data_IF_253873806349
#
_entry.id   IF_253873806349
#
_cell.length_a   1.000
_cell.length_b   1.000
_cell.length_c   1.000
_cell.angle_alpha   90.00
_cell.angle_beta   90.00
_cell.angle_gamma   90.00
#
_symmetry.space_group_name_H-M   'P 1'
#
loop_
_entity.id
_entity.type
_entity.pdbx_description
1 polymer ?
#
# COMPACT_ATOMS: atom_id res chain seq x y z
N UNK A 1 -23.54 -22.04 5.27
CA UNK A 1 -23.99 -21.63 4.31
C UNK A 1 -22.48 -21.09 4.03
N UNK A 2 -21.69 -21.75 2.66
CA UNK A 2 -20.40 -21.41 2.47
C UNK A 2 -20.36 -20.20 1.79
N UNK A 3 -19.71 -19.29 2.69
CA UNK A 3 -19.63 -17.70 2.16
C UNK A 3 -18.49 -17.54 1.30
N UNK A 4 -18.21 -17.10 0.19
CA UNK A 4 -17.08 -17.21 -0.69
C UNK A 4 -16.70 -15.56 -0.62
N UNK A 5 -15.36 -15.47 0.32
CA UNK A 5 -14.76 -13.85 0.48
C UNK A 5 -14.31 -13.86 -0.74
N UNK A 6 -14.64 -12.37 -1.16
CA UNK A 6 -13.47 -12.00 -1.95
C UNK A 6 -12.41 -10.91 -1.68
N UNK A 7 -11.26 -11.50 -1.58
CA UNK A 7 -9.72 -10.23 -0.63
C UNK A 7 -9.69 -9.45 -1.80
N UNK A 8 -9.40 -8.10 -2.08
CA UNK A 8 -9.33 -6.80 -2.85
C UNK A 8 -7.92 -6.48 -1.84
N UNK A 9 -6.48 -6.19 -3.03
CA UNK A 9 -5.99 -5.21 -1.84
C UNK A 9 -5.75 -4.09 -2.53
N UNK A 10 -5.98 -2.87 -1.50
CA UNK A 10 -6.52 -1.70 -1.56
C UNK A 10 -4.98 -0.38 -0.99
N UNK A 11 -4.80 0.12 -1.77
CA UNK A 11 -3.37 1.01 -1.30
C UNK A 11 -3.82 2.49 -0.57
N UNK A 12 -3.07 2.53 0.85
CA UNK A 12 -4.44 3.67 1.48
C UNK A 12 -2.96 4.43 2.42
N UNK A 13 -2.68 3.77 3.41
CA UNK A 13 -1.83 4.77 4.46
C UNK A 13 -0.40 4.07 4.10
N UNK A 14 0.40 5.24 4.76
CA UNK A 14 1.84 4.68 5.25
C UNK A 14 1.66 3.88 6.60
N UNK A 15 2.03 2.63 6.48
CA UNK A 15 1.94 1.61 7.73
C UNK A 15 3.54 1.50 8.22
N UNK A 16 4.47 2.46 7.65
CA UNK A 16 5.95 1.88 8.06
C UNK A 16 6.21 3.49 9.43
N UNK A 17 6.05 2.75 10.54
CA UNK A 17 6.74 3.31 11.42
C UNK A 17 8.05 4.38 10.62
N UNK A 18 8.00 5.73 10.34
CA UNK A 18 9.20 6.17 10.34
C UNK A 18 10.48 6.66 11.62
N UNK A 19 9.80 7.31 12.51
CA UNK A 19 10.17 7.33 13.59
C UNK A 19 9.72 7.19 14.96
N UNK A 20 9.88 6.51 16.28
CA UNK A 20 9.23 6.06 17.25
C UNK A 20 8.56 7.44 17.90
N UNK A 21 9.17 8.65 17.73
CA UNK A 21 8.25 9.80 18.14
C UNK A 21 7.51 10.32 17.40
N UNK A 22 7.49 10.57 15.84
CA UNK A 22 6.77 10.87 15.13
C UNK A 22 5.62 10.11 14.46
N UNK A 23 4.66 10.65 15.13
CA UNK A 23 3.19 10.02 14.26
C UNK A 23 3.32 10.00 12.60
N UNK A 24 2.83 8.83 12.22
CA UNK A 24 2.44 8.76 10.52
C UNK A 24 1.95 9.77 10.41
N UNK A 25 2.67 10.42 9.34
CA UNK A 25 1.80 11.80 8.78
C UNK A 25 1.05 11.46 7.65
N UNK A 26 -0.23 11.32 7.52
CA UNK A 26 -0.75 10.15 6.87
C UNK A 26 -2.05 11.04 5.29
N UNK A 27 -1.33 12.49 5.55
CA UNK A 27 -2.11 13.45 4.31
C UNK A 27 -1.57 12.90 2.90
N UNK A 28 -2.14 12.54 2.41
CA UNK A 28 -1.63 12.46 0.73
C UNK A 28 -1.04 10.85 -0.12
N UNK A 29 -0.99 10.06 0.95
CA UNK A 29 -0.48 8.76 0.79
C UNK A 29 -0.90 7.71 0.19
N UNK A 30 -1.64 7.90 -1.35
CA UNK A 30 -1.86 7.26 -2.47
C UNK A 30 -1.16 7.73 -3.81
N UNK A 31 -0.59 8.35 -3.69
CA UNK A 31 0.55 8.60 -5.12
C UNK A 31 1.59 7.83 -5.26
N UNK A 32 1.77 7.47 -6.10
CA UNK A 32 2.98 6.19 -6.11
C UNK A 32 3.75 6.60 -7.93
N UNK A 33 4.91 6.45 -7.77
CA UNK A 33 5.54 6.67 -8.95
C UNK A 33 6.61 5.16 -9.22
N UNK A 34 6.57 4.83 -10.23
CA UNK A 34 7.92 3.56 -10.44
C UNK A 34 8.94 3.91 -10.08
N UNK A 35 9.49 3.06 -9.46
CA UNK A 35 10.78 3.56 -9.54
C UNK A 35 12.11 2.03 -9.78
N UNK A 36 11.51 1.56 -10.62
CA UNK A 36 11.95 0.77 -11.04
C UNK A 36 12.92 0.68 -12.29
N UNK A 37 14.12 0.23 -12.00
CA UNK A 37 15.22 -0.28 -13.77
C UNK A 37 14.29 -1.13 -14.17
N UNK A 38 14.79 -1.03 -15.44
CA UNK A 38 14.37 -1.59 -16.56
C UNK A 38 14.55 -3.10 -16.40
N UNK A 39 13.51 -3.63 -16.43
CA UNK A 39 13.50 -5.87 -16.55
C UNK A 39 13.29 -5.86 -15.18
N UNK A 40 13.14 -5.44 -14.02
CA UNK A 40 12.84 -6.31 -12.80
C UNK A 40 11.37 -6.30 -12.82
N UNK A 41 11.02 -7.44 -12.45
CA UNK A 41 9.55 -8.12 -12.25
C UNK A 41 8.56 -7.79 -10.65
N UNK A 42 9.42 -7.02 -9.78
CA UNK A 42 8.84 -5.93 -9.37
C UNK A 42 8.64 -4.52 -9.66
N UNK A 43 7.45 -4.12 -10.19
CA UNK A 43 7.09 -2.80 -10.14
C UNK A 43 7.45 -1.83 -8.80
N UNK A 44 8.32 -1.54 -8.55
CA UNK A 44 8.91 -1.08 -7.89
C UNK A 44 8.15 0.31 -7.46
N UNK A 45 6.91 -0.14 -6.79
CA UNK A 45 6.18 1.64 -6.51
C UNK A 45 6.44 2.35 -5.61
N UNK A 46 7.01 3.56 -5.33
CA UNK A 46 7.22 4.28 -4.19
C UNK A 46 6.45 5.60 -4.21
N UNK A 47 5.93 5.61 -2.70
CA UNK A 47 4.90 6.78 -2.61
C UNK A 47 5.45 8.12 -2.64
N UNK A 48 4.98 9.47 -3.35
CA UNK A 48 5.84 10.40 -3.83
C UNK A 48 5.76 11.00 -2.90
N UNK A 49 4.74 10.87 -1.55
CA UNK A 49 4.66 11.57 -0.60
C UNK A 49 6.04 11.45 0.81
N UNK A 50 5.82 9.84 1.17
CA UNK A 50 6.46 9.73 2.41
C UNK A 50 7.80 8.77 1.68
N UNK A 51 8.21 8.62 0.18
CA UNK A 51 8.84 7.81 -0.25
C UNK A 51 8.76 6.31 -0.02
N UNK A 52 7.92 5.97 0.54
CA UNK A 52 8.41 4.08 1.09
C UNK A 52 7.16 3.60 -0.41
N UNK A 53 7.56 2.69 -0.20
CA UNK A 53 7.14 1.45 -1.06
C UNK A 53 6.30 1.04 -1.14
N UNK A 54 5.06 0.69 -2.04
CA UNK A 54 3.98 0.62 -1.85
C UNK A 54 3.28 -0.94 -1.11
N UNK A 55 4.33 -1.71 -0.69
CA UNK A 55 3.98 -2.46 0.09
C UNK A 55 3.59 -2.07 1.86
N UNK A 56 4.46 -0.98 2.24
CA UNK A 56 3.92 -0.45 3.45
C UNK A 56 2.56 0.20 3.29
N UNK A 57 1.99 0.35 2.33
CA UNK A 57 0.73 1.07 1.88
C UNK A 57 -0.41 -0.08 1.68
N UNK A 58 0.15 -1.39 1.80
CA UNK A 58 -1.05 -2.25 1.70
C UNK A 58 -1.86 -2.61 2.63
N UNK A 59 -3.06 -2.65 2.10
CA UNK A 59 -4.20 -3.46 3.03
C UNK A 59 -5.20 -3.95 2.08
N UNK A 60 -5.62 -5.31 3.33
CA UNK A 60 -6.67 -6.17 2.59
C UNK A 60 -7.64 -6.20 2.63
N UNK A 61 -8.73 -6.04 1.91
CA UNK A 61 -9.86 -5.93 2.18
C UNK A 61 -11.01 -6.80 2.10
N UNK A 62 -11.78 -7.50 2.95
CA UNK A 62 -12.49 -8.86 2.06
C UNK A 62 -13.87 -8.38 2.06
N UNK A 63 -13.98 -8.83 0.28
CA UNK A 63 -15.57 -8.47 0.79
C UNK A 63 -16.53 -9.36 -0.01
N UNK A 64 -17.68 -9.78 0.97
CA UNK A 64 -18.89 -10.89 0.93
C UNK A 64 -19.44 -10.54 -0.09
N UNK A 65 -19.23 -11.82 -0.96
CA UNK A 65 -20.40 -11.90 -2.61
C UNK A 65 -21.56 -12.56 -1.88
N UNK A 66 -22.80 -11.84 -1.84
CA UNK A 66 -24.14 -12.46 -1.45
C UNK A 66 -24.12 -13.57 -2.69
#
# INVERSE_FOLDING_TARGET
PVVNYKTKVVYTNCNKIHDFRFQTTVDGCQEFTPNGKEGSSDNALTCGVCGCHKVFHRNEVTKVVP
#
